data_IF_201683451391
#
_entry.id   IF_201683451391
#
_cell.length_a   1.000
_cell.length_b   1.000
_cell.length_c   1.000
_cell.angle_alpha   90.00
_cell.angle_beta   90.00
_cell.angle_gamma   90.00
#
_symmetry.space_group_name_H-M   'P 1'
#
loop_
_entity.id
_entity.type
_entity.pdbx_description
1 polymer ?
#
# COMPACT_ATOMS: atom_id res chain seq x y z
N UNK A 1 11.49 -3.26 8.58
CA UNK A 1 10.63 -2.36 9.19
C UNK A 1 11.24 -1.08 8.40
N UNK A 2 12.06 -0.47 8.49
CA UNK A 2 12.25 0.64 7.75
C UNK A 2 11.08 1.15 6.41
N UNK A 3 11.51 0.33 5.85
CA UNK A 3 10.68 0.36 4.45
C UNK A 3 9.02 0.35 4.49
N UNK A 4 8.98 -0.51 5.41
CA UNK A 4 7.22 -1.22 5.58
C UNK A 4 6.68 0.28 6.32
N UNK A 5 7.26 1.23 7.47
CA UNK A 5 7.54 2.41 7.47
C UNK A 5 7.16 3.41 6.73
N UNK A 6 8.63 3.50 5.63
CA UNK A 6 8.02 4.37 4.54
C UNK A 6 7.17 4.36 3.99
N UNK A 7 6.70 3.00 3.08
CA UNK A 7 5.39 2.74 2.39
C UNK A 7 4.05 3.42 3.05
N UNK A 8 4.12 2.98 4.54
CA UNK A 8 2.76 3.87 4.83
C UNK A 8 2.54 5.02 5.61
N UNK A 9 4.16 5.77 5.39
CA UNK A 9 3.91 7.11 5.57
C UNK A 9 3.44 7.85 4.07
N UNK A 10 3.71 7.12 2.84
CA UNK A 10 3.60 7.38 1.68
C UNK A 10 1.85 7.59 1.32
N UNK A 11 1.85 6.45 1.39
CA UNK A 11 -0.21 6.11 1.94
C UNK A 11 -1.07 6.96 2.28
N UNK A 12 -0.38 7.44 3.48
CA UNK A 12 -0.62 8.18 4.42
C UNK A 12 -1.09 9.73 3.68
N UNK A 13 0.38 10.26 3.04
CA UNK A 13 0.42 11.39 2.43
C UNK A 13 -0.28 11.34 1.22
N UNK A 14 -0.39 9.71 0.19
CA UNK A 14 -1.67 10.35 -0.75
C UNK A 14 -3.27 10.06 -0.36
N UNK A 15 -3.60 9.36 0.49
CA UNK A 15 -4.92 9.37 1.60
C UNK A 15 -5.12 10.77 2.00
N UNK A 16 -4.35 11.12 2.68
CA UNK A 16 -3.97 13.10 3.06
C UNK A 16 -4.80 14.27 1.70
N UNK A 17 -3.84 14.06 0.60
CA UNK A 17 -3.84 14.84 -0.45
C UNK A 17 -5.01 14.31 -1.02
N UNK A 18 -6.02 13.25 -0.98
CA UNK A 18 -7.26 12.42 -1.55
C UNK A 18 -8.42 13.62 -1.00
N UNK A 19 -7.95 13.07 0.34
CA UNK A 19 -8.76 13.60 1.36
C UNK A 19 -9.18 15.42 1.03
N UNK A 20 -8.27 15.83 0.98
CA UNK A 20 -7.78 17.44 0.76
C UNK A 20 -8.41 17.84 -0.46
N UNK A 21 -8.25 17.12 -1.82
CA UNK A 21 -9.31 17.75 -2.43
C UNK A 21 -10.66 16.89 -3.15
N UNK A 22 -11.14 16.54 -2.20
CA UNK A 22 -12.82 16.08 -1.75
C UNK A 22 -12.98 15.00 -2.69
N UNK A 23 -11.60 13.87 -3.15
CA UNK A 23 -11.98 12.20 -3.11
C UNK A 23 -11.49 11.57 -2.17
N UNK A 24 -11.82 9.91 -2.30
CA UNK A 24 -11.98 9.24 -1.20
C UNK A 24 -11.13 8.02 -1.91
N UNK A 25 -10.35 7.68 -1.11
CA UNK A 25 -9.48 6.26 -1.30
C UNK A 25 -10.32 5.06 -0.68
N UNK A 26 -10.69 4.44 -1.34
CA UNK A 26 -11.94 3.34 -1.08
C UNK A 26 -10.65 2.12 -0.85
N UNK A 27 -10.35 2.08 0.43
CA UNK A 27 -9.58 0.84 0.66
C UNK A 27 -10.00 -0.26 0.54
N UNK A 28 -11.35 -0.56 0.40
CA UNK A 28 -12.16 -1.86 0.36
C UNK A 28 -12.18 -2.52 -1.22
N UNK A 29 -11.84 -1.77 -2.14
CA UNK A 29 -11.69 -1.73 -3.61
C UNK A 29 -10.26 -1.23 -4.58
N UNK A 30 -9.39 -0.83 -3.12
CA UNK A 30 -7.79 -0.70 -3.85
C UNK A 30 -7.02 -1.99 -3.42
N UNK A 31 -6.06 -2.13 -4.53
CA UNK A 31 -5.10 -2.95 -4.55
C UNK A 31 -3.88 -2.46 -4.24
N UNK A 32 -2.51 -2.95 -3.49
CA UNK A 32 -1.33 -2.55 -3.27
C UNK A 32 -0.76 -3.64 -4.49
N UNK A 33 0.17 -3.28 -5.37
CA UNK A 33 0.81 -3.80 -5.76
C UNK A 33 2.71 -3.71 -5.60
N UNK A 34 3.23 -4.47 -4.93
CA UNK A 34 4.76 -4.16 -4.54
C UNK A 34 5.72 -4.96 -5.56
N UNK A 35 6.60 -4.28 -6.39
CA UNK A 35 7.49 -4.89 -6.80
C UNK A 35 8.62 -4.69 -6.85
N UNK A 36 9.62 -5.98 -5.67
CA UNK A 36 10.80 -5.92 -5.20
C UNK A 36 11.83 -5.91 -6.43
N UNK A 37 13.31 -5.45 -6.53
CA UNK A 37 13.94 -5.40 -7.33
C UNK A 37 14.93 -6.83 -6.91
N UNK A 38 15.93 -7.05 -8.39
CA UNK A 38 15.80 -8.70 -8.27
C UNK A 38 17.25 -9.25 -7.13
N UNK A 39 17.61 -8.17 -6.69
CA UNK A 39 18.06 -8.65 -5.35
C UNK A 39 17.76 -8.30 -3.93
N UNK A 40 16.54 -8.43 -3.80
CA UNK A 40 15.37 -8.02 -2.83
C UNK A 40 15.53 -9.54 -2.23
N UNK A 41 15.70 -9.78 -0.33
CA UNK A 41 14.92 -11.07 0.38
C UNK A 41 13.51 -10.90 0.49
N UNK A 42 12.72 -11.71 -0.04
CA UNK A 42 11.89 -11.72 0.49
C UNK A 42 11.17 -11.55 1.51
N UNK A 43 10.68 -10.29 1.85
CA UNK A 43 10.14 -9.17 2.97
C UNK A 43 8.87 -9.56 3.20
N UNK A 44 8.49 -9.64 4.60
CA UNK A 44 7.20 -10.24 5.47
C UNK A 44 6.98 -8.59 5.57
N UNK A 45 6.69 -7.72 4.94
CA UNK A 45 5.92 -6.41 5.05
C UNK A 45 5.02 -6.32 5.54
N UNK A 46 5.08 -5.75 6.48
CA UNK A 46 3.24 -5.25 7.24
C UNK A 46 3.27 -4.22 7.28
N UNK A 47 2.60 -3.68 6.32
CA UNK A 47 1.56 -2.04 6.07
C UNK A 47 0.30 -2.14 6.42
N UNK A 48 -0.26 -0.78 6.92
CA UNK A 48 -1.25 -0.53 7.54
C UNK A 48 -1.08 1.36 6.37
N UNK A 49 -2.84 1.31 6.83
CA UNK A 49 -3.36 2.54 6.58
C UNK A 49 -4.23 3.03 6.91
N UNK A 50 -4.93 3.82 7.82
CA UNK A 50 -6.14 4.36 8.37
C UNK A 50 -6.48 3.32 9.43
N UNK A 51 -5.50 2.62 10.33
CA UNK A 51 -5.73 1.39 11.20
C UNK A 51 -6.23 0.26 10.60
N UNK A 52 -6.34 0.02 8.80
CA UNK A 52 -6.45 -1.01 8.11
C UNK A 52 -4.87 -1.61 7.99
N UNK A 53 -5.02 -3.17 8.42
CA UNK A 53 -3.51 -3.48 7.74
C UNK A 53 -3.97 -4.24 6.32
N UNK A 54 -2.71 -3.69 5.55
CA UNK A 54 -2.54 -4.27 4.15
C UNK A 54 -2.35 -5.40 4.26
N UNK A 55 -3.24 -6.64 3.97
CA UNK A 55 -2.54 -8.38 3.45
C UNK A 55 -2.66 -8.67 2.65
N UNK A 56 -1.30 -9.41 2.50
CA UNK A 56 -0.97 -10.01 1.69
C UNK A 56 -1.74 -10.71 0.63
N UNK A 57 -1.84 -10.85 -0.75
CA UNK A 57 -2.71 -11.50 -1.38
C UNK A 57 -1.62 -12.54 -2.74
N UNK A 58 -2.33 -13.69 -3.13
CA UNK A 58 -1.65 -14.77 -3.48
C UNK A 58 -2.15 -14.33 -4.90
N UNK A 59 -2.80 -13.37 -5.66
CA UNK A 59 -3.48 -12.85 -6.70
C UNK A 59 -3.48 -11.44 -6.80
N UNK A 60 -3.15 -11.33 -8.35
CA UNK A 60 -3.62 -9.29 -8.52
C UNK A 60 -4.54 -9.62 -9.72
N UNK A 61 -5.47 -8.44 -9.36
CA UNK A 61 -6.08 -8.17 -10.79
C UNK A 61 -5.10 -7.76 -11.90
N UNK A 62 -5.85 -8.54 -13.04
CA UNK A 62 -5.02 -8.07 -14.35
C UNK A 62 -5.01 -6.51 -14.50
N UNK A 63 -3.76 -5.72 -15.14
CA UNK A 63 -3.77 -3.94 -14.83
C UNK A 63 -4.22 -3.53 -16.44
N UNK A 64 -4.32 -4.62 -17.21
CA UNK A 64 -5.27 -4.37 -19.04
C UNK A 64 -4.50 -4.97 -19.93
#
# INVERSE_FOLDING_TARGET
TQVSTQISACLADISSWMAAHQLKLNLSKTELLFIPGDSSPGQDLVISLDNNQITPSATARNLG
#
